data_IF_776101075275
#
_entry.id   IF_776101075275
#
_cell.length_a   1.000
_cell.length_b   1.000
_cell.length_c   1.000
_cell.angle_alpha   90.00
_cell.angle_beta   90.00
_cell.angle_gamma   90.00
#
_symmetry.space_group_name_H-M   'P 1'
#
loop_
_entity.id
_entity.type
_entity.pdbx_description
1 polymer ?
#
# COMPACT_ATOMS: atom_id res chain seq x y z
N UNK A 1 -14.59 -4.10 1.95
CA UNK A 1 -13.67 -3.02 2.82
C UNK A 1 -12.23 -2.63 2.72
N UNK A 2 -11.72 -3.30 2.24
CA UNK A 2 -9.90 -3.58 2.08
C UNK A 2 -10.37 -2.66 0.37
N UNK A 3 -11.06 -3.33 -0.40
CA UNK A 3 -11.44 -2.84 -1.76
C UNK A 3 -11.18 -1.24 -1.98
N UNK A 4 -11.99 -0.69 -1.25
CA UNK A 4 -12.14 0.50 -0.64
C UNK A 4 -10.68 1.50 -0.81
N UNK A 5 -9.89 1.05 0.03
CA UNK A 5 -8.46 1.41 -0.01
C UNK A 5 -7.74 1.52 -0.70
N UNK A 6 -7.69 0.18 -1.93
CA UNK A 6 -7.10 -0.04 -3.30
C UNK A 6 -7.85 1.36 -4.08
N UNK A 7 -8.75 1.48 -4.69
CA UNK A 7 -9.39 2.57 -4.78
C UNK A 7 -9.16 3.86 -5.10
N UNK A 8 -8.63 3.93 -3.71
CA UNK A 8 -8.10 5.65 -3.47
C UNK A 8 -6.87 5.55 -3.87
N UNK A 9 -6.43 4.76 -4.23
CA UNK A 9 -4.83 4.84 -5.11
C UNK A 9 -4.57 5.37 -6.26
N UNK A 10 -5.81 4.89 -7.16
CA UNK A 10 -5.82 5.16 -8.28
C UNK A 10 -6.04 6.95 -8.29
N UNK A 11 -6.70 7.22 -7.18
CA UNK A 11 -6.81 8.99 -6.93
C UNK A 11 -5.68 9.61 -6.15
N UNK A 12 -5.09 8.74 -5.41
CA UNK A 12 -3.89 9.56 -4.48
C UNK A 12 -3.47 8.47 -3.77
N UNK A 13 -2.00 8.14 -5.11
CA UNK A 13 -1.02 7.37 -4.92
C UNK A 13 -0.37 7.25 -3.60
N UNK A 14 0.07 8.83 -3.58
CA UNK A 14 0.73 9.41 -2.69
C UNK A 14 0.55 9.19 -1.15
N UNK A 15 -0.76 8.38 -0.72
CA UNK A 15 -0.48 8.26 0.37
C UNK A 15 0.16 7.11 1.40
N UNK A 16 0.36 6.23 0.78
CA UNK A 16 1.45 5.10 1.21
C UNK A 16 2.63 5.71 1.87
N UNK A 17 3.12 5.42 2.70
CA UNK A 17 4.31 5.81 3.52
C UNK A 17 5.62 5.55 2.35
N UNK A 18 6.38 6.05 2.33
CA UNK A 18 7.88 5.49 1.24
C UNK A 18 8.41 4.73 1.79
N UNK A 19 8.81 3.54 1.40
CA UNK A 19 10.11 2.42 2.17
C UNK A 19 11.57 3.29 2.00
N UNK A 20 12.04 3.82 3.47
CA UNK A 20 13.19 4.18 3.79
C UNK A 20 14.61 3.72 2.89
N UNK A 21 14.85 2.23 2.68
CA UNK A 21 15.54 2.05 1.57
C UNK A 21 15.35 1.91 0.17
N UNK A 22 14.00 1.44 -0.42
CA UNK A 22 13.56 1.48 -1.32
C UNK A 22 12.52 2.85 -1.81
N UNK A 23 12.58 4.10 -2.17
CA UNK A 23 11.97 5.36 -2.45
C UNK A 23 10.42 5.07 -3.40
N UNK A 24 10.88 4.09 -3.75
CA UNK A 24 10.01 3.95 -5.10
C UNK A 24 8.68 3.28 -4.78
N UNK A 25 8.91 2.30 -3.47
CA UNK A 25 7.94 1.60 -2.71
C UNK A 25 7.62 2.15 -1.82
N UNK A 26 6.07 1.95 -1.36
CA UNK A 26 5.52 2.71 -0.54
C UNK A 26 4.22 1.38 -0.02
N UNK A 27 4.32 1.38 1.28
CA UNK A 27 3.40 0.78 2.44
C UNK A 27 1.59 1.68 2.12
N UNK A 28 1.00 0.94 2.07
CA UNK A 28 -0.18 1.29 2.30
C UNK A 28 -0.78 0.69 3.81
N UNK A 29 -0.62 1.30 4.81
CA UNK A 29 -1.51 0.75 6.17
C UNK A 29 -2.64 0.57 6.36
N UNK A 30 -3.56 -0.41 5.77
CA UNK A 30 -5.10 -0.48 5.78
C UNK A 30 -5.75 -0.82 7.58
N UNK A 31 -6.36 0.37 7.95
CA UNK A 31 -6.41 -0.46 9.19
C UNK A 31 -7.99 -1.32 9.37
N UNK A 32 -7.83 -2.41 9.87
CA UNK A 32 -9.17 -3.32 9.61
C UNK A 32 -8.84 -4.04 10.69
N UNK A 33 -10.31 -4.02 11.20
CA UNK A 33 -10.20 -4.67 12.92
C UNK A 33 -9.11 -4.39 14.03
N UNK A 34 -8.64 -5.03 14.51
CA UNK A 34 -7.52 -5.84 15.37
C UNK A 34 -6.08 -5.80 15.16
N UNK A 35 -5.97 -5.62 14.07
CA UNK A 35 -4.72 -6.65 13.59
C UNK A 35 -4.01 -5.79 12.33
N UNK A 36 -5.19 -4.77 11.19
CA UNK A 36 -4.52 -4.35 10.25
C UNK A 36 -4.06 -5.08 9.26
N UNK A 37 -3.66 -4.53 7.61
CA UNK A 37 -3.50 -4.92 6.46
C UNK A 37 -2.45 -4.09 6.45
N UNK A 38 -1.52 -4.57 5.54
CA UNK A 38 0.11 -3.86 4.87
C UNK A 38 -0.10 -4.13 3.66
N UNK A 39 -0.15 -3.00 2.20
CA UNK A 39 -0.56 -3.63 0.76
C UNK A 39 1.22 -2.80 0.80
N UNK A 40 2.30 -3.57 0.06
CA UNK A 40 3.61 -3.09 -0.68
C UNK A 40 2.89 -3.02 -2.17
N UNK A 41 3.06 -1.41 -2.37
CA UNK A 41 2.71 -1.23 -3.84
C UNK A 41 3.95 0.05 -4.22
N UNK A 42 3.79 -0.16 -5.46
CA UNK A 42 4.52 1.00 -6.15
C UNK A 42 3.66 1.77 -7.13
N UNK A 43 3.88 3.38 -7.50
CA UNK A 43 3.18 4.23 -8.62
C UNK A 43 4.53 4.15 -9.11
N UNK A 44 3.50 3.75 -10.84
CA UNK A 44 4.28 3.92 -11.95
C UNK A 44 3.70 5.54 -12.69
N UNK A 45 3.89 6.14 -12.94
CA UNK A 45 3.22 7.50 -13.45
C UNK A 45 3.25 7.07 -15.27
N UNK A 46 4.55 6.70 -15.45
CA UNK A 46 4.57 6.63 -17.22
C UNK A 46 3.68 5.87 -17.68
N UNK A 47 3.06 4.59 -16.50
CA UNK A 47 1.69 3.69 -17.00
C UNK A 47 0.56 3.90 -16.30
N UNK A 48 0.31 5.35 -15.66
CA UNK A 48 -0.66 6.08 -14.80
C UNK A 48 -1.41 4.65 -13.87
N UNK A 49 -0.20 3.93 -13.49
CA UNK A 49 -0.56 2.24 -12.92
C UNK A 49 -0.31 2.38 -11.38
N UNK A 50 -1.14 1.41 -10.70
CA UNK A 50 -0.41 1.46 -9.47
C UNK A 50 -0.02 -0.62 -9.18
N UNK A 51 0.51 -0.89 -9.19
CA UNK A 51 1.33 -2.23 -8.92
C UNK A 51 1.47 -2.77 -7.16
N UNK A 52 0.67 -3.28 -7.00
CA UNK A 52 0.90 -4.08 -5.47
C UNK A 52 1.21 -5.42 -5.69
N UNK A 53 2.27 -5.04 -4.90
CA UNK A 53 3.53 -6.34 -5.35
C UNK A 53 3.25 -6.93 -4.16
N UNK A 54 3.18 -6.95 -3.12
CA UNK A 54 2.38 -7.76 -1.98
C UNK A 54 0.75 -6.99 -1.05
N UNK A 55 0.37 -8.03 -0.58
CA UNK A 55 -0.66 -7.72 0.76
C UNK A 55 -0.23 -8.88 2.08
N UNK A 56 -0.43 -7.98 2.97
CA UNK A 56 0.03 -9.30 3.86
C UNK A 56 -0.46 -8.53 5.25
N UNK A 57 -0.92 -9.51 6.51
CA UNK A 57 -1.46 -9.04 7.25
C UNK A 57 -0.49 -8.14 8.09
N UNK A 58 -0.72 -7.10 8.99
CA UNK A 58 0.35 -6.12 9.92
C UNK A 58 1.09 -7.22 11.06
N UNK A 59 0.63 -8.35 11.67
CA UNK A 59 1.00 -9.16 12.21
C UNK A 59 2.43 -10.36 11.96
N UNK A 60 1.89 -10.37 10.49
CA UNK A 60 2.89 -11.01 9.41
C UNK A 60 4.04 -10.11 8.78
N UNK A 61 3.50 -9.05 8.66
CA UNK A 61 4.79 -7.84 8.47
C UNK A 61 5.55 -7.71 9.69
N UNK A 62 5.85 -8.17 10.42
CA UNK A 62 6.84 -7.76 12.08
C UNK A 62 6.58 -6.23 12.44
N UNK A 63 4.95 -6.03 12.58
CA UNK A 63 4.59 -4.41 12.82
C UNK A 63 4.48 -4.95 14.77
#
# INVERSE_FOLDING_TARGET
>A
MIERQFLLLETAPDIGRPDPEIPELRELVIAFGDSGFVALYRHEPADDAVYVLAFRHQKEAGY
#
